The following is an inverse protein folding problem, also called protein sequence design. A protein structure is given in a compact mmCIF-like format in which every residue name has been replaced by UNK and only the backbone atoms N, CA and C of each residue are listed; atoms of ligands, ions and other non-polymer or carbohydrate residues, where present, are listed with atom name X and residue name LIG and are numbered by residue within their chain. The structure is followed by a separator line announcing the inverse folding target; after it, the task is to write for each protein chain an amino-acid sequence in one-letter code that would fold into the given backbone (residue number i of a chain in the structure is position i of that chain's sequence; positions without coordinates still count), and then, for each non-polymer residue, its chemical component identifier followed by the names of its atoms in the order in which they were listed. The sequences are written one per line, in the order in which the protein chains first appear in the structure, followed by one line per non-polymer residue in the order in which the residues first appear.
data_IF_029938581899
#
_entry.id   IF_029938581899
#
_cell.length_a   1.000
_cell.length_b   1.000
_cell.length_c   1.000
_cell.angle_alpha   90.00
_cell.angle_beta   90.00
_cell.angle_gamma   90.00
#
_symmetry.space_group_name_H-M   'P 1'
#
loop_
_entity.id
_entity.type
_entity.pdbx_description
1 polymer ?
#
# COMPACT_ATOMS: atom_id res chain seq x y z
N UNK A 1 -16.10 -7.50 -10.07
CA UNK A 1 -16.15 -6.84 -8.82
C UNK A 1 -15.34 -8.09 -7.94
N UNK A 2 -13.94 -7.50 -7.93
CA UNK A 2 -13.48 -8.50 -6.81
C UNK A 2 -13.42 -8.08 -4.98
N UNK A 3 -13.57 -9.49 -4.74
CA UNK A 3 -13.37 -9.30 -3.01
C UNK A 3 -12.24 -9.13 -2.69
N UNK A 4 -12.05 -8.16 -1.56
CA UNK A 4 -10.58 -7.84 -1.25
C UNK A 4 -10.40 -8.81 -0.03
N UNK A 5 -9.64 -9.75 0.39
CA UNK A 5 -9.52 -10.58 1.88
C UNK A 5 -8.16 -9.98 2.22
N UNK A 6 -8.26 -9.90 3.54
CA UNK A 6 -7.43 -9.68 4.49
C UNK A 6 -6.67 -10.93 4.86
N UNK A 7 -5.26 -10.96 5.17
CA UNK A 7 -5.24 -11.84 5.67
C UNK A 7 -2.94 -11.46 6.56
N UNK A 8 -3.10 -12.23 7.60
CA UNK A 8 -1.93 -12.52 7.98
C UNK A 8 -0.97 -13.41 7.50
N UNK A 9 -0.10 -13.33 7.52
CA UNK A 9 1.19 -14.09 6.78
C UNK A 9 1.89 -14.82 8.73
N UNK A 10 2.13 -15.98 8.60
CA UNK A 10 2.38 -16.64 9.66
C UNK A 10 3.12 -18.01 9.31
N UNK A 11 4.29 -18.11 9.56
CA UNK A 11 4.96 -19.28 9.02
C UNK A 11 4.79 -20.11 7.85
N UNK A 12 4.35 -19.15 7.17
CA UNK A 12 4.08 -19.95 5.44
C UNK A 12 2.67 -19.63 5.08
N UNK A 13 1.92 -19.27 6.08
CA UNK A 13 0.74 -19.36 5.96
C UNK A 13 0.04 -18.69 6.08
N UNK A 14 -1.29 -17.93 4.68
CA UNK A 14 -1.52 -16.66 4.58
C UNK A 14 -2.95 -17.40 5.52
N UNK A 15 -3.48 -16.51 6.66
CA UNK A 15 -4.67 -16.73 7.63
C UNK A 15 -5.39 -15.81 7.60
N UNK A 16 -6.66 -15.86 6.64
CA UNK A 16 -7.34 -14.60 6.78
C UNK A 16 -8.24 -14.47 8.04
N UNK A 17 -8.14 -12.76 8.29
CA UNK A 17 -8.58 -12.14 9.52
C UNK A 17 -10.32 -12.47 10.08
N UNK A 18 -11.03 -12.65 8.24
CA UNK A 18 -12.39 -13.26 8.74
C UNK A 18 -12.85 -14.15 8.34
N UNK A 19 -13.53 -15.00 8.52
CA UNK A 19 -13.72 -16.63 8.02
C UNK A 19 -14.42 -16.15 6.93
N UNK A 20 -13.81 -17.08 5.99
CA UNK A 20 -13.69 -17.27 4.22
C UNK A 20 -14.33 -18.18 3.94
N UNK A 21 -15.68 -18.36 3.45
CA UNK A 21 -16.44 -19.39 2.76
C UNK A 21 -16.12 -19.82 1.48
N UNK A 22 -14.94 -20.21 1.00
CA UNK A 22 -14.92 -20.40 0.04
C UNK A 22 -14.82 -21.61 -1.10
N UNK A 23 -15.01 -22.22 -1.93
CA UNK A 23 -14.83 -23.36 -2.61
C UNK A 23 -13.54 -23.75 -2.37
N UNK A 24 -13.97 -25.41 -2.39
CA UNK A 24 -12.00 -26.10 -2.53
C UNK A 24 -11.50 -25.68 -3.75
N UNK A 25 -10.26 -25.50 -3.63
CA UNK A 25 -9.82 -25.40 -5.08
C UNK A 25 -10.05 -23.78 -6.03
N UNK A 26 -10.39 -23.15 -5.13
CA UNK A 26 -10.52 -21.67 -5.49
C UNK A 26 -9.17 -20.58 -5.61
N UNK A 27 -9.14 -20.35 -7.11
CA UNK A 27 -7.38 -19.75 -7.20
C UNK A 27 -7.97 -18.09 -6.63
N UNK A 28 -7.17 -17.64 -5.90
CA UNK A 28 -6.66 -16.09 -5.22
C UNK A 28 -5.45 -15.31 -5.65
N UNK A 29 -5.56 -14.21 -6.45
CA UNK A 29 -4.66 -13.19 -6.44
C UNK A 29 -3.72 -12.90 -5.08
N UNK A 30 -2.50 -13.30 -5.38
CA UNK A 30 -1.79 -12.69 -3.82
C UNK A 30 -1.62 -11.09 -4.06
N UNK A 31 -2.23 -9.79 -3.64
CA UNK A 31 -1.48 -8.12 -3.78
C UNK A 31 -0.71 -8.09 -2.58
N UNK A 32 0.26 -7.96 -2.56
CA UNK A 32 1.24 -7.73 -1.87
C UNK A 32 1.45 -5.92 -2.04
N UNK A 33 0.47 -5.62 -1.00
CA UNK A 33 1.12 -3.92 -1.11
C UNK A 33 2.10 -3.63 0.33
N UNK A 34 3.07 -2.64 -0.86
CA UNK A 34 4.33 -1.97 -0.18
C UNK A 34 3.99 -1.15 1.00
N UNK A 35 4.24 -1.13 2.34
CA UNK A 35 4.28 -0.13 3.43
C UNK A 35 4.43 1.26 2.91
N UNK A 36 3.41 2.02 3.11
CA UNK A 36 3.87 3.73 2.75
C UNK A 36 5.43 3.83 3.24
N UNK A 37 5.72 3.06 4.33
CA UNK A 37 6.78 3.83 5.23
C UNK A 37 8.13 2.93 3.96
N UNK A 38 7.72 1.98 3.93
CA UNK A 38 8.70 0.98 2.75
C UNK A 38 9.09 1.67 1.11
N UNK A 39 7.67 2.45 0.75
CA UNK A 39 7.53 2.93 -0.42
C UNK A 39 8.72 4.62 -0.12
N UNK A 40 8.64 4.69 0.79
CA UNK A 40 9.27 6.03 1.35
C UNK A 40 10.99 5.73 1.34
N UNK A 41 11.42 4.42 1.83
CA UNK A 41 12.65 3.87 1.44
C UNK A 41 13.10 4.13 0.74
N UNK A 42 12.46 3.49 -0.36
CA UNK A 42 12.69 3.49 -1.86
C UNK A 42 12.95 4.58 -2.26
N UNK A 43 12.68 5.52 -2.03
CA UNK A 43 11.95 6.72 -2.04
C UNK A 43 13.72 7.81 -1.49
N UNK A 44 14.04 7.30 -0.68
CA UNK A 44 15.30 8.04 0.56
C UNK A 44 16.20 8.20 -0.48
N UNK A 45 16.47 6.61 -1.75
CA UNK A 45 17.79 6.21 -2.33
C UNK A 45 17.74 7.47 -3.85
N UNK A 46 16.45 7.33 -4.23
CA UNK A 46 16.48 8.15 -5.92
C UNK A 46 16.59 9.45 -4.66
N UNK A 47 18.05 10.05 -4.99
CA UNK A 47 18.24 11.53 -4.72
C UNK A 47 17.44 12.89 -5.88
N UNK A 48 15.76 12.79 -5.18
CA UNK A 48 15.23 13.78 -5.89
C UNK A 48 15.83 15.09 -5.79
N UNK A 49 16.59 15.16 -7.06
CA UNK A 49 16.52 17.00 -6.72
C UNK A 49 15.80 17.80 -7.01
N UNK A 50 15.94 18.84 -6.06
CA UNK A 50 15.08 19.70 -5.27
C UNK A 50 14.16 20.15 -5.49
N UNK A 51 13.29 19.82 -6.81
CA UNK A 51 12.17 20.30 -7.34
C UNK A 51 11.00 19.41 -6.48
N UNK A 52 11.04 18.53 -6.16
CA UNK A 52 9.48 18.05 -5.53
C UNK A 52 9.20 18.55 -4.09
N UNK A 53 10.31 19.30 -3.55
CA UNK A 53 9.98 20.12 -2.44
C UNK A 53 9.16 21.28 -2.53
N UNK A 54 9.75 21.85 -3.15
CA UNK A 54 8.68 22.78 -3.25
C UNK A 54 7.37 22.53 -3.90
N UNK A 55 7.32 22.11 -5.01
CA UNK A 55 5.75 21.38 -5.36
C UNK A 55 5.30 21.06 -4.22
N UNK A 56 5.60 20.28 -3.02
CA UNK A 56 4.91 19.87 -1.84
C UNK A 56 4.45 21.14 -0.98
N UNK A 57 5.15 22.05 -0.88
CA UNK A 57 5.44 23.47 0.07
C UNK A 57 4.01 23.97 -1.01
N UNK A 58 3.99 24.33 -2.09
CA UNK A 58 2.77 24.69 -3.11
C UNK A 58 2.03 24.41 -2.74
N UNK A 59 1.34 22.88 -2.83
CA UNK A 59 0.25 22.42 -2.52
C UNK A 59 -0.56 22.31 -1.46
N UNK A 60 0.32 22.81 -0.11
CA UNK A 60 -0.14 23.11 1.29
C UNK A 60 -0.10 24.56 1.68
N UNK A 61 0.04 25.43 0.32
CA UNK A 61 -0.09 26.78 0.54
C UNK A 61 -1.45 27.28 0.18
N UNK A 62 -1.49 26.47 -0.84
CA UNK A 62 -3.50 26.47 -1.78
C UNK A 62 -4.21 25.83 -1.02
N UNK A 63 -4.14 24.96 0.01
CA UNK A 63 -5.65 24.25 0.65
C UNK A 63 -5.95 25.44 1.92
N UNK A 64 -5.13 26.49 2.33
CA UNK A 64 -5.51 27.49 3.06
C UNK A 64 -6.33 28.75 3.23
N UNK A 65 -6.57 28.69 1.82
CA UNK A 65 -7.36 30.04 0.84
C UNK A 65 -8.46 29.35 0.41
N UNK A 66 -8.77 28.21 0.56
CA UNK A 66 -10.01 27.40 -0.25
C UNK A 66 -10.88 26.68 0.88
#
# INVERSE_FOLDING_TARGET
MGTKIVAVYENGVLRPKNRLNLPAGTEVELVILPSLKGLMKLFEEVNVKEEVGSALKDARERKLWE
#
